data_IF_894266874198
#
_entry.id   IF_894266874198
#
_cell.length_a   1.000
_cell.length_b   1.000
_cell.length_c   1.000
_cell.angle_alpha   90.00
_cell.angle_beta   90.00
_cell.angle_gamma   90.00
#
_symmetry.space_group_name_H-M   'P 1'
#
loop_
_entity.id
_entity.type
_entity.pdbx_description
1 polymer ?
#
# COMPACT_ATOMS: atom_id res chain seq x y z
N UNK A 1 0.92 43.12 -52.37
CA UNK A 1 2.77 43.57 -52.83
C UNK A 1 3.25 44.48 -51.72
N UNK A 2 4.08 44.24 -50.85
CA UNK A 2 5.28 42.82 -51.41
C UNK A 2 5.38 41.85 -50.10
N UNK A 3 6.14 40.72 -50.31
CA UNK A 3 6.92 40.08 -49.39
C UNK A 3 8.24 40.05 -49.34
N UNK A 4 8.87 39.05 -49.11
CA UNK A 4 10.02 39.21 -47.97
C UNK A 4 10.95 39.40 -48.65
N UNK A 5 12.54 39.91 -48.59
CA UNK A 5 14.21 39.41 -48.90
C UNK A 5 14.53 38.51 -47.89
N UNK A 6 14.85 37.32 -48.38
CA UNK A 6 15.80 36.99 -47.15
C UNK A 6 17.07 36.41 -47.52
N UNK A 7 17.77 35.30 -46.81
CA UNK A 7 19.33 35.04 -47.30
C UNK A 7 19.00 33.74 -46.28
N UNK A 8 19.39 32.34 -46.38
CA UNK A 8 19.87 32.03 -47.11
C UNK A 8 21.51 31.49 -46.37
N UNK A 9 22.41 30.92 -46.05
CA UNK A 9 22.58 29.33 -46.40
C UNK A 9 23.97 29.25 -45.35
N UNK A 10 24.18 28.02 -45.02
CA UNK A 10 25.13 26.78 -44.98
C UNK A 10 25.21 26.44 -43.41
N UNK A 11 25.19 24.95 -43.62
CA UNK A 11 25.83 23.63 -43.73
C UNK A 11 26.57 23.04 -43.20
N UNK A 12 26.66 21.74 -42.85
CA UNK A 12 27.24 20.85 -42.04
C UNK A 12 26.91 20.02 -41.12
N UNK A 13 25.64 18.76 -41.92
CA UNK A 13 26.05 17.38 -41.12
C UNK A 13 27.26 16.57 -41.25
N UNK A 14 27.45 16.00 -40.22
CA UNK A 14 27.26 14.66 -40.41
C UNK A 14 28.06 13.95 -39.57
N UNK A 15 27.79 12.70 -39.03
CA UNK A 15 28.08 11.39 -38.32
C UNK A 15 29.31 10.67 -39.09
N UNK A 16 30.40 10.71 -37.88
CA UNK A 16 31.43 9.09 -37.57
C UNK A 16 32.82 8.98 -37.00
N UNK A 17 33.00 8.25 -36.35
CA UNK A 17 33.80 7.74 -36.13
C UNK A 17 33.89 8.32 -34.04
N UNK A 18 33.84 7.49 -33.42
CA UNK A 18 33.47 5.93 -33.33
C UNK A 18 35.02 5.33 -33.41
N UNK A 19 35.97 5.49 -32.71
CA UNK A 19 36.91 4.82 -31.85
C UNK A 19 37.71 5.81 -30.43
N UNK A 20 37.64 5.14 -29.23
CA UNK A 20 38.01 4.99 -27.69
C UNK A 20 36.81 4.16 -26.67
N UNK A 21 36.51 3.26 -26.95
CA UNK A 21 37.28 2.04 -27.10
C UNK A 21 37.54 1.71 -25.55
N UNK A 22 37.07 0.85 -24.85
CA UNK A 22 37.45 0.49 -23.63
C UNK A 22 37.96 0.71 -22.28
N UNK A 23 37.01 1.12 -21.70
CA UNK A 23 37.53 0.48 -19.96
C UNK A 23 36.10 1.09 -19.26
N UNK A 24 34.88 1.03 -19.84
CA UNK A 24 33.61 0.95 -18.87
C UNK A 24 32.61 -0.76 -18.77
N UNK A 25 33.54 -1.73 -20.03
CA UNK A 25 32.89 -2.85 -19.81
C UNK A 25 33.02 -3.56 -18.69
N UNK A 26 34.14 -3.53 -17.94
CA UNK A 26 34.46 -4.52 -16.96
C UNK A 26 33.71 -4.09 -16.01
N UNK A 27 32.57 -3.53 -15.74
CA UNK A 27 31.62 -3.52 -14.57
C UNK A 27 30.42 -3.91 -14.81
N UNK A 28 30.53 -4.99 -15.84
CA UNK A 28 29.53 -5.85 -16.11
C UNK A 28 29.49 -7.41 -16.01
N UNK A 29 30.44 -7.98 -14.90
CA UNK A 29 30.87 -9.59 -14.61
C UNK A 29 30.76 -9.25 -13.36
N UNK A 30 29.46 -8.74 -12.82
CA UNK A 30 28.82 -9.62 -11.57
C UNK A 30 27.80 -9.75 -11.35
N UNK A 31 27.19 -10.32 -12.23
CA UNK A 31 25.73 -11.21 -12.26
C UNK A 31 26.25 -12.65 -12.78
N UNK A 32 26.24 -13.15 -10.95
CA UNK A 32 26.48 -14.24 -11.02
C UNK A 32 25.80 -14.82 -9.58
N UNK A 33 24.63 -14.76 -10.13
CA UNK A 33 23.46 -15.39 -8.95
C UNK A 33 23.89 -16.62 -8.08
N UNK A 34 24.41 -16.61 -6.77
CA UNK A 34 24.31 -17.91 -6.03
C UNK A 34 22.52 -18.80 -5.83
N UNK A 35 22.23 -19.40 -7.01
CA UNK A 35 21.43 -20.06 -6.68
C UNK A 35 20.87 -20.88 -5.13
N UNK A 36 19.89 -20.90 -4.92
CA UNK A 36 18.70 -21.94 -3.85
C UNK A 36 19.31 -23.05 -3.37
N UNK A 37 19.38 -23.07 -2.50
CA UNK A 37 19.58 -24.43 -1.34
C UNK A 37 18.60 -24.54 -1.32
N UNK A 38 17.39 -25.47 -1.92
CA UNK A 38 16.21 -25.69 -1.36
C UNK A 38 16.57 -27.09 -0.45
N UNK A 39 16.48 -27.04 0.80
CA UNK A 39 16.64 -28.27 1.41
C UNK A 39 15.51 -29.32 1.97
N UNK A 40 15.37 -29.80 0.66
CA UNK A 40 14.40 -31.12 0.69
C UNK A 40 14.68 -32.17 1.81
N UNK A 41 13.52 -32.02 2.80
CA UNK A 41 13.47 -32.93 4.31
C UNK A 41 12.70 -33.95 3.24
N UNK A 42 13.70 -34.87 3.75
CA UNK A 42 12.98 -36.44 3.65
C UNK A 42 12.13 -36.72 4.67
N UNK A 43 10.82 -37.03 4.10
CA UNK A 43 10.18 -37.68 4.83
C UNK A 43 10.56 -38.93 5.00
N UNK A 44 11.10 -39.44 6.10
CA UNK A 44 10.83 -40.97 6.22
C UNK A 44 9.95 -41.27 6.73
N UNK A 45 8.94 -41.91 6.38
CA UNK A 45 7.79 -42.89 7.37
C UNK A 45 8.64 -44.20 7.79
N UNK A 46 8.45 -44.10 8.76
CA UNK A 46 8.73 -45.51 10.06
C UNK A 46 7.56 -45.60 11.23
N UNK A 47 6.82 -46.44 10.66
CA UNK A 47 6.19 -47.32 11.29
C UNK A 47 6.64 -47.84 12.50
N UNK A 48 6.28 -47.73 14.00
CA UNK A 48 6.46 -49.09 15.27
C UNK A 48 6.05 -48.62 16.38
N UNK A 49 4.90 -48.97 16.89
CA UNK A 49 4.59 -48.53 18.43
C UNK A 49 4.84 -48.76 19.39
N UNK A 50 4.31 -48.39 20.50
CA UNK A 50 4.21 -49.15 21.67
C UNK A 50 4.54 -48.44 23.18
N UNK A 51 3.87 -47.92 23.99
CA UNK A 51 3.78 -47.37 25.22
C UNK A 51 4.77 -46.10 25.86
N UNK A 52 3.63 -45.62 27.11
CA UNK A 52 4.62 -44.60 27.46
C UNK A 52 5.43 -44.48 28.86
N UNK A 53 5.92 -43.31 28.66
CA UNK A 53 6.63 -43.05 30.23
C UNK A 53 5.95 -41.72 30.64
N UNK A 54 5.31 -41.85 31.52
CA UNK A 54 5.53 -40.27 33.03
C UNK A 54 6.26 -39.18 32.66
N UNK A 55 5.36 -38.19 32.19
CA UNK A 55 5.51 -36.80 32.89
C UNK A 55 6.98 -35.96 32.57
N UNK A 56 7.12 -35.18 32.10
CA UNK A 56 7.94 -33.59 32.66
C UNK A 56 6.89 -32.69 32.20
N UNK A 57 6.15 -32.16 32.52
CA UNK A 57 5.26 -30.44 32.27
C UNK A 57 6.58 -29.80 31.64
N UNK A 58 5.83 -29.32 30.40
CA UNK A 58 6.42 -28.21 29.46
C UNK A 58 5.33 -27.92 28.79
N UNK A 59 4.55 -26.76 29.51
CA UNK A 59 3.35 -26.51 28.73
C UNK A 59 4.37 -25.16 28.52
N UNK A 60 4.72 -24.85 27.08
CA UNK A 60 4.15 -24.99 26.25
C UNK A 60 3.20 -23.80 25.53
N UNK A 61 4.16 -23.09 24.41
CA UNK A 61 4.31 -22.46 23.20
C UNK A 61 3.62 -20.94 23.48
N UNK A 62 4.52 -19.92 23.23
CA UNK A 62 4.37 -18.86 22.81
C UNK A 62 3.29 -18.92 21.94
N UNK A 63 2.41 -18.53 22.63
CA UNK A 63 0.92 -18.04 21.89
C UNK A 63 1.33 -16.29 21.37
N UNK A 64 2.00 -15.71 20.51
CA UNK A 64 1.42 -14.39 20.09
C UNK A 64 0.09 -14.84 19.99
N UNK A 65 -0.95 -14.44 20.45
CA UNK A 65 -2.35 -14.21 19.95
C UNK A 65 -2.13 -12.68 19.45
N UNK A 66 -1.78 -12.11 17.82
CA UNK A 66 -2.02 -11.17 17.29
C UNK A 66 -3.02 -10.33 17.88
N UNK A 67 -3.56 -9.97 18.61
CA UNK A 67 -5.17 -9.41 18.67
C UNK A 67 -4.69 -7.88 18.12
N UNK A 68 -5.84 -7.54 16.93
CA UNK A 68 -5.90 -6.07 16.34
C UNK A 68 -7.33 -5.74 16.67
N UNK A 69 -7.22 -4.03 17.46
CA UNK A 69 -8.54 -3.52 17.55
C UNK A 69 -8.37 -3.07 15.78
N UNK A 70 -9.99 -3.33 15.32
CA UNK A 70 -10.27 -2.42 13.81
C UNK A 70 -10.99 -0.99 14.54
N UNK A 71 -10.68 0.13 13.51
CA UNK A 71 -11.43 0.96 13.13
C UNK A 71 -11.50 1.40 11.98
N UNK A 72 -12.85 1.78 11.28
CA UNK A 72 -12.91 2.43 10.03
C UNK A 72 -12.93 3.69 9.72
N UNK A 73 -12.72 4.14 8.65
CA UNK A 73 -12.27 5.57 7.73
C UNK A 73 -13.21 5.43 6.31
N UNK A 74 -14.10 6.50 5.89
CA UNK A 74 -14.66 6.87 5.06
C UNK A 74 -14.16 7.79 4.41
N UNK A 75 -13.24 7.14 3.27
CA UNK A 75 -12.69 8.31 2.01
C UNK A 75 -13.63 8.63 1.56
N UNK A 76 -13.94 9.99 1.02
CA UNK A 76 -14.79 10.38 -0.09
C UNK A 76 -14.02 11.33 -1.35
N UNK A 77 -13.83 11.21 -2.41
CA UNK A 77 -13.10 11.73 -3.24
C UNK A 77 -14.33 12.66 -4.16
N UNK A 78 -14.62 13.63 -4.21
CA UNK A 78 -15.30 13.86 -5.14
C UNK A 78 -14.67 15.41 -6.09
N UNK A 79 -15.28 15.56 -7.68
CA UNK A 79 -15.05 16.28 -8.05
C UNK A 79 -15.45 17.28 -8.50
N UNK A 80 -14.86 18.15 -8.23
CA UNK A 80 -15.28 19.39 -8.39
C UNK A 80 -15.76 20.21 -9.73
N UNK A 81 -16.25 21.57 -9.94
CA UNK A 81 -16.65 21.55 -10.90
C UNK A 81 -16.32 23.30 -10.89
N UNK A 82 -15.19 23.11 -10.56
CA UNK A 82 -14.02 24.10 -11.09
C UNK A 82 -13.54 24.10 -12.74
N UNK A 83 -13.07 24.88 -13.15
CA UNK A 83 -12.18 24.89 -14.67
C UNK A 83 -11.66 23.76 -14.79
N UNK A 84 -10.78 23.76 -14.13
CA UNK A 84 -9.84 22.40 -13.83
C UNK A 84 -10.00 20.69 -13.97
N UNK A 85 -11.37 20.68 -13.03
CA UNK A 85 -12.23 19.50 -13.03
C UNK A 85 -11.53 18.94 -11.98
N UNK A 86 -10.87 19.18 -11.15
CA UNK A 86 -10.13 18.71 -10.22
C UNK A 86 -10.67 17.90 -8.98
N UNK A 87 -10.47 16.92 -8.37
CA UNK A 87 -10.97 16.08 -7.77
C UNK A 87 -10.22 15.78 -6.55
N UNK A 88 -11.19 16.26 -5.04
CA UNK A 88 -10.23 16.29 -3.98
C UNK A 88 -11.20 15.47 -2.49
N UNK A 89 -10.29 14.52 -2.19
CA UNK A 89 -10.67 13.86 -1.00
C UNK A 89 -10.76 14.27 0.62
N UNK A 90 -12.05 13.68 1.30
CA UNK A 90 -12.17 13.90 2.53
C UNK A 90 -12.10 12.75 3.38
N UNK A 91 -11.74 12.51 4.49
CA UNK A 91 -11.74 11.35 5.17
C UNK A 91 -12.63 11.49 6.34
N UNK A 92 -13.62 10.57 6.88
CA UNK A 92 -14.57 10.85 7.69
C UNK A 92 -14.05 9.65 8.89
N UNK A 93 -13.43 9.77 10.24
CA UNK A 93 -13.34 8.73 10.77
C UNK A 93 -13.91 9.34 12.50
N UNK A 94 -14.20 8.31 13.18
CA UNK A 94 -14.59 8.66 14.70
C UNK A 94 -14.83 10.19 14.97
N UNK A 95 -13.80 10.88 14.93
CA UNK A 95 -13.71 12.16 15.57
C UNK A 95 -12.69 12.76 15.10
N UNK A 96 -12.51 12.34 13.31
CA UNK A 96 -11.95 13.40 12.32
C UNK A 96 -12.31 13.66 11.18
N UNK A 97 -12.50 14.60 11.05
CA UNK A 97 -13.20 14.76 9.28
C UNK A 97 -12.36 16.11 8.50
N UNK A 98 -11.59 15.67 8.12
CA UNK A 98 -10.73 16.31 6.95
C UNK A 98 -11.77 17.29 6.06
N UNK A 99 -11.09 18.48 5.85
CA UNK A 99 -11.24 19.43 4.56
C UNK A 99 -10.99 18.53 3.28
N UNK A 100 -11.70 18.92 2.00
CA UNK A 100 -11.35 18.23 0.45
C UNK A 100 -9.96 18.88 0.53
N UNK A 101 -8.99 17.91 -0.14
CA UNK A 101 -7.87 17.55 -0.52
C UNK A 101 -6.87 17.88 0.70
N UNK A 102 -7.36 17.91 1.97
CA UNK A 102 -6.54 18.14 3.11
C UNK A 102 -5.19 17.07 3.34
N UNK A 103 -4.24 18.12 3.24
CA UNK A 103 -2.44 16.53 3.58
C UNK A 103 -2.97 16.08 2.25
N UNK A 104 -3.76 15.98 0.96
CA UNK A 104 -3.16 14.91 -0.27
C UNK A 104 -2.16 15.44 -1.06
N UNK A 105 -0.94 14.73 -1.11
CA UNK A 105 0.21 14.66 -2.30
C UNK A 105 0.29 14.11 -3.25
N UNK A 106 0.69 14.70 -4.55
CA UNK A 106 1.20 13.78 -5.54
C UNK A 106 2.60 13.45 -5.25
N UNK A 107 2.54 12.30 -6.07
CA UNK A 107 3.87 11.06 -6.12
C UNK A 107 4.21 10.75 -6.92
N UNK A 108 5.33 11.02 -8.01
CA UNK A 108 5.58 10.68 -8.95
C UNK A 108 6.18 8.90 -8.67
N UNK A 109 5.93 8.41 -9.31
CA UNK A 109 6.41 6.71 -9.10
C UNK A 109 7.38 6.60 -11.16
N UNK A 110 8.98 6.66 -10.59
CA UNK A 110 9.49 6.51 -11.57
C UNK A 110 9.45 4.73 -12.58
N UNK A 111 9.28 4.28 -12.01
CA UNK A 111 9.19 2.63 -12.73
C UNK A 111 7.62 2.94 -13.76
N UNK A 112 6.45 3.37 -13.45
CA UNK A 112 5.50 3.93 -14.06
C UNK A 112 5.14 4.98 -15.13
N UNK A 113 6.17 6.09 -14.76
CA UNK A 113 6.29 7.05 -15.38
C UNK A 113 5.09 7.70 -15.14
N UNK A 114 4.26 7.72 -14.16
CA UNK A 114 2.70 8.05 -14.05
C UNK A 114 3.04 8.93 -12.04
N UNK A 115 1.89 9.63 -12.14
CA UNK A 115 1.67 10.31 -10.89
C UNK A 115 0.64 9.52 -10.11
N UNK A 116 0.69 9.63 -9.27
CA UNK A 116 -0.39 9.10 -7.73
C UNK A 116 -0.28 10.32 -6.98
N UNK A 117 -1.81 10.33 -6.87
CA UNK A 117 -2.27 11.32 -5.70
C UNK A 117 -2.63 10.11 -4.37
N UNK A 118 -1.79 10.77 -3.41
CA UNK A 118 -1.52 10.02 -2.22
C UNK A 118 -2.28 10.60 -1.12
N UNK A 119 -3.70 10.39 -0.61
CA UNK A 119 -4.12 10.59 0.59
C UNK A 119 -4.42 10.60 1.95
N UNK A 120 -4.24 10.99 2.80
CA UNK A 120 -3.49 10.00 4.24
C UNK A 120 -5.10 9.39 4.80
N UNK A 121 -5.61 8.60 5.17
CA UNK A 121 -6.88 7.85 5.34
C UNK A 121 -6.78 7.88 7.34
N UNK A 122 -5.79 8.92 7.77
CA UNK A 122 -5.87 9.43 9.35
C UNK A 122 -6.12 7.78 10.06
N UNK A 123 -5.00 6.40 9.68
CA UNK A 123 -5.08 5.28 10.05
C UNK A 123 -3.20 5.58 10.56
N UNK A 124 -3.22 6.12 11.55
CA UNK A 124 -1.64 6.11 12.21
C UNK A 124 -1.46 5.32 13.28
N UNK A 125 -0.19 4.48 12.87
CA UNK A 125 -0.16 3.18 13.30
C UNK A 125 -0.23 2.11 13.21
N UNK A 126 -1.54 2.11 12.36
CA UNK A 126 -2.28 1.21 11.89
C UNK A 126 -1.12 -0.06 11.02
N UNK A 127 -0.92 -1.23 11.46
CA UNK A 127 -0.42 -2.69 10.87
C UNK A 127 -1.25 -2.90 10.41
N UNK A 128 -2.62 -3.39 10.40
CA UNK A 128 -3.33 -3.84 9.01
C UNK A 128 -4.04 -2.55 8.70
N UNK A 129 -4.39 -3.19 7.38
CA UNK A 129 -5.22 -2.30 6.33
C UNK A 129 -5.95 -2.87 5.42
N UNK A 130 -7.29 -2.24 5.18
CA UNK A 130 -7.81 -2.83 4.18
C UNK A 130 -8.93 -2.12 3.57
N UNK A 131 -8.85 -2.26 2.13
CA UNK A 131 -10.51 -1.28 1.56
C UNK A 131 -11.64 -2.61 1.54
N UNK A 132 -12.55 -1.76 2.64
CA UNK A 132 -13.43 -3.14 2.49
C UNK A 132 -14.37 -2.69 1.47
N UNK A 133 -14.61 -1.55 1.04
CA UNK A 133 -15.84 -0.73 0.08
C UNK A 133 -15.49 -0.05 -0.82
N UNK A 134 -15.96 0.24 -2.12
CA UNK A 134 -15.98 0.89 -2.89
C UNK A 134 -17.26 1.73 -3.42
N UNK A 135 -17.19 2.69 -3.36
CA UNK A 135 -18.81 3.63 -4.48
C UNK A 135 -18.42 4.21 -4.94
N UNK A 136 -19.03 4.46 -6.31
CA UNK A 136 -19.95 3.37 -6.70
C UNK A 136 -19.08 2.13 -7.04
N UNK A 137 -19.55 0.48 -6.54
CA UNK A 137 -19.09 -0.34 -6.83
C UNK A 137 -18.52 -1.18 -7.73
N UNK A 138 -19.34 -0.56 -9.01
CA UNK A 138 -19.45 -0.81 -10.42
C UNK A 138 -18.72 0.58 -11.11
N UNK A 139 -17.75 0.94 -10.49
CA UNK A 139 -16.71 1.91 -11.38
C UNK A 139 -15.85 1.28 -11.71
N UNK A 140 -15.90 0.93 -13.59
CA UNK A 140 -14.40 0.29 -14.02
C UNK A 140 -13.32 1.14 -14.18
N UNK A 141 -13.50 2.42 -14.38
CA UNK A 141 -11.82 3.24 -14.19
C UNK A 141 -11.18 2.94 -13.11
N UNK A 142 -11.94 3.19 -12.03
CA UNK A 142 -11.20 2.76 -10.76
C UNK A 142 -11.13 1.17 -10.05
N UNK A 143 -10.07 0.60 -10.55
CA UNK A 143 -9.65 -1.19 -10.39
C UNK A 143 -8.80 -0.83 -9.33
N UNK A 144 -8.90 -1.98 -7.95
CA UNK A 144 -7.98 -2.37 -7.01
C UNK A 144 -6.47 -3.01 -7.47
N UNK A 145 -6.31 -2.16 -7.17
CA UNK A 145 -4.44 -2.63 -7.31
C UNK A 145 -3.45 -2.24 -8.45
N UNK A 146 -4.87 -1.85 -9.39
CA UNK A 146 -4.45 -1.39 -10.49
C UNK A 146 -4.37 0.16 -10.57
N UNK A 147 -5.71 1.23 -10.50
CA UNK A 147 -5.89 2.26 -10.55
C UNK A 147 -5.85 3.14 -9.25
N UNK A 148 -5.98 2.45 -7.56
CA UNK A 148 -5.96 2.55 -6.33
C UNK A 148 -6.07 1.69 -5.42
N UNK A 149 -5.54 1.80 -4.11
CA UNK A 149 -4.61 1.05 -3.42
C UNK A 149 -4.70 1.67 -1.72
N UNK A 150 -4.07 0.92 -1.12
CA UNK A 150 -3.25 1.63 0.63
C UNK A 150 -1.79 1.40 0.42
N UNK A 151 -1.00 2.14 0.93
CA UNK A 151 0.37 2.48 0.76
C UNK A 151 0.49 2.86 2.43
N UNK A 152 1.29 2.07 3.08
CA UNK A 152 1.84 2.45 3.96
C UNK A 152 3.15 3.76 3.61
N UNK A 153 2.87 4.91 4.22
CA UNK A 153 4.25 5.83 4.53
C UNK A 153 4.38 6.51 6.04
N UNK A 154 6.16 6.49 6.54
CA UNK A 154 6.06 6.48 7.72
C UNK A 154 5.35 5.86 9.08
N UNK A 155 4.38 6.93 9.43
CA UNK A 155 3.40 6.35 10.53
C UNK A 155 1.55 6.52 9.73
N UNK A 156 1.83 6.57 8.65
CA UNK A 156 0.10 6.57 8.45
C UNK A 156 -0.07 5.80 7.19
N UNK A 157 -1.80 5.36 6.95
CA UNK A 157 -1.76 4.38 5.43
C UNK A 157 -2.46 5.85 4.59
N UNK A 158 -1.71 5.94 3.16
CA UNK A 158 -2.39 6.92 2.67
C UNK A 158 -3.21 5.77 1.46
N UNK A 159 -4.18 6.19 1.16
CA UNK A 159 -4.98 6.06 -0.22
C UNK A 159 -4.32 6.57 -1.63
N UNK A 160 -3.86 5.87 -2.41
CA UNK A 160 -3.27 6.04 -3.29
C UNK A 160 -4.23 5.97 -4.65
N UNK A 161 -4.47 6.76 -5.63
CA UNK A 161 -5.10 6.40 -7.02
C UNK A 161 -4.13 7.14 -8.18
N UNK A 162 -4.22 6.46 -9.14
CA UNK A 162 -3.39 7.06 -10.45
C UNK A 162 -4.30 6.87 -11.99
N UNK A 163 -3.97 7.84 -12.91
CA UNK A 163 -4.72 7.85 -14.13
C UNK A 163 -5.73 8.42 -13.75
N UNK A 164 -7.12 7.87 -14.92
CA UNK A 164 -8.43 8.25 -15.05
C UNK A 164 -8.93 8.14 -13.21
N UNK A 165 -8.64 7.56 -12.75
CA UNK A 165 -9.25 7.18 -11.52
C UNK A 165 -8.63 8.72 -10.46
N UNK A 166 -8.14 9.07 -10.79
CA UNK A 166 -7.84 10.76 -10.34
C UNK A 166 -8.99 11.69 -9.90
N UNK A 167 -9.70 11.50 -11.39
CA UNK A 167 -10.54 12.80 -11.84
C UNK A 167 -11.80 12.01 -11.37
N UNK A 168 -11.98 10.68 -10.55
CA UNK A 168 -13.55 9.88 -10.63
C UNK A 168 -14.31 10.84 -9.21
N UNK A 169 -15.22 10.80 -9.15
CA UNK A 169 -16.23 10.62 -7.81
C UNK A 169 -16.63 9.13 -7.54
N UNK A 170 -15.82 8.68 -6.02
CA UNK A 170 -15.48 7.60 -5.56
C UNK A 170 -15.66 7.76 -4.07
N UNK A 171 -15.61 6.74 -3.13
CA UNK A 171 -15.36 6.64 -2.25
C UNK A 171 -15.20 5.49 -1.67
N UNK A 172 -14.67 5.64 -0.47
CA UNK A 172 -14.05 4.13 -0.02
C UNK A 172 -13.80 3.84 1.22
N UNK A 173 -14.33 2.46 2.01
CA UNK A 173 -14.67 2.31 3.21
C UNK A 173 -13.31 1.39 3.60
N UNK A 174 -12.81 1.61 4.45
CA UNK A 174 -11.27 1.23 4.83
C UNK A 174 -11.34 1.37 6.10
N UNK A 175 -10.55 -0.07 6.84
CA UNK A 175 -10.75 -0.69 8.03
C UNK A 175 -8.79 -0.55 8.21
N UNK A 176 -8.98 -0.45 9.54
CA UNK A 176 -7.35 -0.10 10.20
C UNK A 176 -7.25 -0.64 11.38
N UNK A 177 -6.24 -1.73 11.10
CA UNK A 177 -5.91 -2.47 12.20
C UNK A 177 -4.85 -1.94 13.67
N UNK A 178 -5.01 -2.12 14.78
CA UNK A 178 -3.99 -1.68 15.35
C UNK A 178 -3.57 -2.75 16.49
N UNK A 179 -2.42 -3.00 16.60
CA UNK A 179 -2.01 -4.58 17.56
C UNK A 179 -2.33 -3.66 18.83
N UNK A 180 -3.18 -4.61 19.73
CA UNK A 180 -3.75 -4.95 21.27
C UNK A 180 -2.19 -4.41 21.78
N UNK A 181 -2.06 -3.56 22.88
CA UNK A 181 -0.72 -4.02 23.74
C UNK A 181 -0.81 -5.09 24.47
N UNK A 182 -0.01 -5.32 25.06
CA UNK A 182 0.07 -6.76 26.14
C UNK A 182 -0.60 -6.19 27.08
N UNK A 183 -0.61 -5.70 27.36
CA UNK A 183 -1.34 -5.22 28.92
C UNK A 183 -3.19 -4.90 28.13
N UNK A 184 -3.44 -4.69 27.63
CA UNK A 184 -5.04 -4.59 26.72
C UNK A 184 -5.00 -6.15 26.11
N UNK A 185 -4.56 -7.20 26.04
CA UNK A 185 -4.89 -8.45 25.82
C UNK A 185 -5.01 -9.36 27.04
N UNK A 186 -3.66 -8.94 27.94
CA UNK A 186 -3.89 -9.59 29.47
C UNK A 186 -5.52 -9.28 29.98
N UNK A 187 -5.91 -8.26 29.70
CA UNK A 187 -7.45 -7.74 30.57
C UNK A 187 -8.36 -8.38 29.41
N UNK A 188 -8.36 -8.46 28.34
CA UNK A 188 -9.16 -9.26 27.67
C UNK A 188 -9.15 -10.32 27.83
N UNK A 189 -7.84 -11.28 28.23
CA UNK A 189 -7.63 -12.48 28.50
C UNK A 189 -8.34 -12.64 29.90
N UNK A 190 -8.17 -11.74 30.90
CA UNK A 190 -8.95 -12.58 32.11
C UNK A 190 -10.42 -12.10 32.07
N UNK A 191 -11.09 -10.92 31.40
CA UNK A 191 -12.40 -11.07 31.17
C UNK A 191 -12.78 -10.43 29.94
N UNK A 192 -13.16 -11.44 28.97
CA UNK A 192 -13.62 -11.70 27.84
C UNK A 192 -15.00 -10.57 27.55
N UNK A 193 -15.66 -10.70 28.89
CA UNK A 193 -17.08 -9.95 29.17
C UNK A 193 -16.91 -8.63 29.07
N UNK A 194 -16.23 -8.10 29.06
CA UNK A 194 -15.64 -6.91 28.95
C UNK A 194 -15.86 -5.97 27.75
N UNK A 195 -14.85 -7.09 26.89
CA UNK A 195 -14.93 -6.79 25.58
C UNK A 195 -16.20 -6.91 24.63
N UNK A 196 -17.62 -7.90 24.96
CA UNK A 196 -18.02 -7.67 24.08
C UNK A 196 -19.36 -6.74 24.88
N UNK A 197 -19.21 -6.35 26.25
CA UNK A 197 -20.34 -5.16 26.40
C UNK A 197 -19.42 -4.03 25.89
N UNK A 198 -18.32 -3.53 25.26
CA UNK A 198 -17.47 -2.49 24.68
C UNK A 198 -18.20 -2.70 23.08
N UNK A 199 -18.23 -3.60 22.82
CA UNK A 199 -19.01 -4.19 21.40
C UNK A 199 -20.19 -3.30 20.68
N UNK A 200 -21.18 -4.13 22.65
CA UNK A 200 -22.77 -3.95 22.55
C UNK A 200 -22.95 -2.49 22.81
N UNK A 201 -21.43 -1.52 23.42
CA UNK A 201 -21.75 -0.03 23.60
C UNK A 201 -21.48 0.67 22.29
N UNK A 202 -21.51 0.13 21.23
CA UNK A 202 -21.13 0.75 19.92
C UNK A 202 -22.37 0.70 18.85
N UNK A 203 -23.12 -0.07 19.15
CA UNK A 203 -24.85 0.13 18.46
C UNK A 203 -25.58 0.79 19.29
#
# INVERSE_FOLDING_TARGET
MFAPRGKEREDGGDLNGMVRNLHLVALLERLKSPFLEFTRVSWHAQDQGSHPPLATNRLGSVLSVDSHSYESRYVRCSREKDEQFQTFCSVVAEKVTTKPGERCLNDFEPHLKNVRNLCPTQCQHADEYEIIHKVPSNNHVCIKFENYGLIKRKKDVYLWRRGECINETIAFSINCGFPLSRRNLEKIQKDPSLYLAKLLARQ
#
